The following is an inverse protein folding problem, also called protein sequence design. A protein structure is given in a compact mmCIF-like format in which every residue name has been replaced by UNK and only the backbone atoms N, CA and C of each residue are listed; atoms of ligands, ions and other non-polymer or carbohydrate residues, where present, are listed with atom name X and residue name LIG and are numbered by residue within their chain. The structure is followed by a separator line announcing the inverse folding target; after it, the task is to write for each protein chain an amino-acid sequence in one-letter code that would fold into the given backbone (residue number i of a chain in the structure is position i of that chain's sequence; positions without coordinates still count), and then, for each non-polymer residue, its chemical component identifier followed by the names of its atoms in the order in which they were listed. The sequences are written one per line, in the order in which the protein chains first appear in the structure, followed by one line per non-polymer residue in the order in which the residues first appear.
data_IF_877763486313
#
_entry.id   IF_877763486313
#
_cell.length_a   1.000
_cell.length_b   1.000
_cell.length_c   1.000
_cell.angle_alpha   90.00
_cell.angle_beta   90.00
_cell.angle_gamma   90.00
#
_symmetry.space_group_name_H-M   'P 1'
#
loop_
_entity.id
_entity.type
_entity.pdbx_description
1 polymer ?
#
# COMPACT_ATOMS: atom_id res chain seq x y z
N UNK A 1 31.14 -28.05 -31.69
CA UNK A 1 30.10 -27.70 -31.94
C UNK A 1 28.89 -27.73 -31.20
N UNK A 2 28.54 -28.52 -30.34
CA UNK A 2 27.27 -28.41 -29.52
C UNK A 2 27.98 -27.49 -28.48
N UNK A 3 29.04 -27.10 -27.93
CA UNK A 3 29.22 -25.76 -26.46
C UNK A 3 29.07 -24.55 -27.44
N UNK A 4 29.26 -24.59 -28.80
CA UNK A 4 28.71 -23.24 -29.47
C UNK A 4 26.86 -23.08 -29.61
N UNK A 5 26.65 -24.23 -30.06
CA UNK A 5 24.92 -24.24 -29.78
C UNK A 5 24.38 -24.31 -28.41
N UNK A 6 25.39 -24.64 -27.09
CA UNK A 6 24.71 -24.51 -25.96
C UNK A 6 24.80 -22.90 -25.78
N UNK A 7 25.62 -22.34 -26.17
CA UNK A 7 26.14 -20.73 -25.74
C UNK A 7 24.86 -20.32 -26.37
N UNK A 8 24.76 -20.52 -27.29
CA UNK A 8 23.71 -19.37 -28.60
C UNK A 8 22.45 -19.31 -28.05
N UNK A 9 22.03 -20.58 -27.58
CA UNK A 9 20.69 -20.97 -26.39
C UNK A 9 20.71 -20.56 -25.49
N UNK A 10 21.51 -20.40 -24.72
CA UNK A 10 21.87 -19.70 -23.39
C UNK A 10 21.65 -18.07 -23.79
N UNK A 11 22.23 -17.66 -24.05
CA UNK A 11 21.94 -16.27 -24.57
C UNK A 11 20.90 -16.22 -25.43
N UNK A 12 19.82 -16.78 -25.78
CA UNK A 12 18.41 -16.23 -26.93
C UNK A 12 17.28 -16.74 -25.79
N UNK A 13 17.68 -17.38 -24.58
CA UNK A 13 17.10 -17.39 -23.64
C UNK A 13 17.12 -16.65 -22.79
N UNK A 14 18.26 -16.05 -21.80
CA UNK A 14 18.24 -14.51 -21.38
C UNK A 14 18.02 -13.41 -22.19
N UNK A 15 18.22 -13.14 -23.48
CA UNK A 15 17.74 -12.25 -24.16
C UNK A 15 15.93 -12.36 -23.92
N UNK A 16 15.13 -13.30 -24.37
CA UNK A 16 14.06 -13.40 -24.24
C UNK A 16 13.22 -13.16 -23.21
N UNK A 17 14.11 -13.03 -21.65
CA UNK A 17 13.57 -12.82 -20.37
C UNK A 17 13.75 -11.37 -20.29
N UNK A 18 15.69 -10.99 -20.54
CA UNK A 18 16.05 -9.11 -20.51
C UNK A 18 14.87 -8.16 -21.03
N UNK A 19 15.29 -8.54 -22.42
CA UNK A 19 14.55 -7.29 -23.83
C UNK A 19 13.17 -7.09 -22.95
N UNK A 20 11.80 -8.23 -23.00
CA UNK A 20 10.87 -7.57 -22.72
C UNK A 20 10.86 -7.04 -21.19
N UNK A 21 11.47 -7.06 -20.24
CA UNK A 21 11.78 -6.63 -18.91
C UNK A 21 12.32 -5.14 -19.30
N UNK A 22 13.09 -4.72 -20.37
CA UNK A 22 13.74 -3.51 -20.09
C UNK A 22 13.05 -2.86 -21.38
N UNK A 23 12.37 -3.42 -22.49
CA UNK A 23 11.21 -2.78 -23.05
C UNK A 23 10.11 -1.91 -22.18
N UNK A 24 9.79 -3.04 -21.86
CA UNK A 24 8.53 -2.76 -20.72
C UNK A 24 8.59 -1.32 -19.84
N UNK A 25 10.16 -1.69 -19.17
CA UNK A 25 10.64 -0.30 -18.42
C UNK A 25 10.95 0.76 -19.14
N UNK A 26 11.29 0.85 -20.08
CA UNK A 26 11.87 1.71 -21.00
C UNK A 26 10.29 2.76 -21.90
N UNK A 27 9.09 1.92 -21.74
CA UNK A 27 8.09 2.13 -21.78
C UNK A 27 7.36 3.05 -20.62
N UNK A 28 7.83 3.31 -19.82
CA UNK A 28 6.81 3.49 -18.30
C UNK A 28 7.06 5.28 -18.19
N UNK A 29 6.04 5.56 -17.80
CA UNK A 29 6.04 7.21 -18.14
C UNK A 29 6.27 7.41 -16.59
N UNK A 30 6.48 8.56 -16.65
CA UNK A 30 7.12 8.81 -15.26
C UNK A 30 5.07 9.30 -14.81
N UNK A 31 5.35 8.67 -13.14
CA UNK A 31 3.79 8.85 -12.68
C UNK A 31 3.87 10.59 -11.79
N UNK A 32 2.98 11.11 -13.28
CA UNK A 32 3.07 13.03 -12.80
C UNK A 32 1.68 12.94 -12.31
N UNK A 33 1.97 14.43 -12.36
CA UNK A 33 0.52 14.62 -11.74
C UNK A 33 -0.80 14.91 -12.39
N UNK A 34 -0.49 14.63 -14.24
CA UNK A 34 -1.45 14.22 -14.45
C UNK A 34 -2.24 12.47 -14.45
N UNK A 35 -0.90 11.87 -14.01
CA UNK A 35 -1.16 10.91 -13.77
C UNK A 35 -2.04 10.43 -12.43
N UNK A 36 -1.54 11.50 -11.33
CA UNK A 36 -2.16 11.43 -9.99
C UNK A 36 -3.63 12.09 -10.51
N UNK A 37 -4.17 13.21 -10.95
CA UNK A 37 -5.71 13.13 -11.29
C UNK A 37 -6.60 12.23 -12.02
N UNK A 38 -6.00 11.19 -12.27
CA UNK A 38 -7.23 10.36 -12.78
C UNK A 38 -7.21 9.08 -11.38
N UNK A 39 -6.37 8.72 -10.88
CA UNK A 39 -6.29 7.95 -9.40
C UNK A 39 -7.71 8.71 -8.74
N UNK A 40 -8.64 7.31 -8.22
CA UNK A 40 -9.63 6.99 -7.35
C UNK A 40 -9.10 7.92 -5.86
N UNK A 41 -9.97 8.42 -4.94
CA UNK A 41 -9.54 8.59 -4.08
C UNK A 41 -8.79 10.24 -3.76
N UNK A 42 -7.99 10.09 -2.71
CA UNK A 42 -6.93 11.29 -2.01
C UNK A 42 -5.86 11.11 -2.18
N UNK A 43 -4.78 12.45 -2.18
CA UNK A 43 -3.57 12.44 -1.60
C UNK A 43 -3.50 13.38 0.00
N UNK A 44 -2.03 12.37 0.23
CA UNK A 44 -1.57 13.14 1.63
C UNK A 44 -0.24 13.44 1.42
N UNK A 45 0.45 14.87 1.85
CA UNK A 45 1.71 15.67 1.11
C UNK A 45 2.09 14.58 2.69
N UNK A 46 2.90 14.05 2.53
CA UNK A 46 3.90 13.19 3.87
C UNK A 46 5.24 13.77 3.95
N UNK A 47 6.04 13.59 4.59
CA UNK A 47 7.44 13.58 4.57
C UNK A 47 8.28 13.17 3.06
N UNK A 48 7.94 12.09 2.93
CA UNK A 48 8.67 11.33 1.81
C UNK A 48 8.00 11.56 0.63
N UNK A 49 7.16 12.39 0.57
CA UNK A 49 6.06 12.09 -0.66
C UNK A 49 4.62 12.27 -0.93
N UNK A 50 4.21 12.25 -1.49
CA UNK A 50 2.24 12.20 -2.03
C UNK A 50 2.27 10.80 -1.89
N UNK A 51 1.44 10.43 -0.41
CA UNK A 51 0.86 9.05 -0.29
C UNK A 51 -0.88 9.68 -0.71
N UNK A 52 -0.80 8.11 -1.54
CA UNK A 52 -2.59 7.97 -1.87
C UNK A 52 -3.23 7.33 -1.07
N UNK A 53 -4.39 7.46 -0.83
CA UNK A 53 -5.44 6.90 0.11
C UNK A 53 -6.71 6.64 -0.76
N UNK A 54 -7.89 6.03 -0.06
CA UNK A 54 -9.24 6.26 -0.44
C UNK A 54 -10.54 6.02 1.05
N UNK A 55 -10.99 6.79 1.17
CA UNK A 55 -11.75 6.27 2.56
C UNK A 55 -13.01 5.62 1.81
N UNK A 56 -13.79 4.51 2.08
CA UNK A 56 -14.47 3.80 2.35
C UNK A 56 -16.00 4.14 3.54
N UNK A 57 -16.60 5.24 2.96
CA UNK A 57 -17.54 5.67 4.38
C UNK A 57 -18.45 4.68 4.62
N UNK A 58 -18.91 4.30 5.59
CA UNK A 58 -20.68 3.86 5.86
C UNK A 58 -21.70 5.07 5.75
N UNK A 59 -22.78 4.22 5.56
CA UNK A 59 -23.81 4.86 4.95
C UNK A 59 -24.43 5.87 6.56
N UNK A 60 -24.96 7.34 6.70
CA UNK A 60 -24.91 7.71 8.19
C UNK A 60 -26.20 7.19 9.17
N UNK A 61 -26.98 6.21 8.60
CA UNK A 61 -27.41 5.41 9.60
C UNK A 61 -27.53 3.96 9.83
N UNK A 62 -26.05 4.17 9.65
CA UNK A 62 -25.22 2.73 9.85
C UNK A 62 -23.64 2.94 10.84
N UNK A 63 -23.21 4.30 10.51
CA UNK A 63 -21.98 4.57 11.34
C UNK A 63 -22.12 4.30 12.83
N UNK A 64 -21.18 3.85 12.78
CA UNK A 64 -20.82 3.49 14.35
C UNK A 64 -19.50 4.19 14.96
N UNK A 65 -19.24 5.04 14.25
CA UNK A 65 -18.16 6.25 14.76
C UNK A 65 -16.54 5.86 14.54
N UNK A 66 -16.63 4.20 14.61
CA UNK A 66 -15.23 3.85 14.65
C UNK A 66 -14.59 3.78 13.12
N UNK A 67 -13.14 3.84 13.34
CA UNK A 67 -12.16 3.83 12.42
C UNK A 67 -11.42 2.39 12.44
N UNK A 68 -11.46 1.75 10.91
CA UNK A 68 -10.36 0.64 10.33
C UNK A 68 -9.56 1.12 9.12
N UNK A 69 -8.22 1.21 9.83
CA UNK A 69 -6.86 1.16 8.06
C UNK A 69 -6.24 -0.25 7.88
N UNK A 70 -6.23 0.09 6.67
CA UNK A 70 -5.83 -1.59 6.14
C UNK A 70 -4.98 -1.22 5.43
N UNK A 71 -3.79 -2.06 5.33
CA UNK A 71 -2.13 -1.93 5.21
C UNK A 71 -2.44 -2.83 3.98
N UNK A 72 -2.14 -2.85 2.69
CA UNK A 72 -1.71 -4.19 2.00
C UNK A 72 -0.56 -4.72 2.09
N UNK A 73 -0.68 -5.51 1.06
CA UNK A 73 0.76 -6.48 0.89
C UNK A 73 2.00 -5.95 0.12
N UNK A 74 2.66 -6.19 -0.47
CA UNK A 74 3.77 -5.77 -1.20
C UNK A 74 3.24 -5.68 -2.70
N UNK A 75 2.50 -6.80 -3.21
CA UNK A 75 2.19 -6.81 -5.09
C UNK A 75 0.66 -6.03 -5.15
N UNK A 76 0.06 -6.23 -4.37
CA UNK A 76 -1.35 -5.55 -4.74
C UNK A 76 -1.68 -4.96 -4.22
N UNK A 77 -2.18 -3.23 -4.12
CA UNK A 77 -2.47 -1.96 -3.84
C UNK A 77 -3.75 -1.56 -2.97
N UNK A 78 -4.15 -1.12 -2.10
CA UNK A 78 -5.93 -0.58 -2.06
C UNK A 78 -6.73 -1.60 -1.90
N UNK A 79 -6.80 -1.47 -3.28
CA UNK A 79 -7.96 -2.29 -4.56
C UNK A 79 -8.24 -3.51 -3.43
N UNK A 80 -7.09 -4.28 -3.02
CA UNK A 80 -7.41 -5.61 -2.86
C UNK A 80 -8.18 -5.82 -1.76
N UNK A 81 -8.46 -5.14 -1.12
CA UNK A 81 -9.34 -4.85 0.16
C UNK A 81 -10.67 -4.32 -0.29
N UNK A 82 -10.95 -3.58 -1.70
CA UNK A 82 -12.13 -2.76 -1.68
C UNK A 82 -13.78 -3.66 -1.37
N UNK A 83 -13.57 -5.64 -1.76
CA UNK A 83 -14.66 -5.92 -0.97
C UNK A 83 -14.97 -6.02 0.92
N UNK A 84 -13.95 -5.87 1.27
CA UNK A 84 -13.11 -6.31 2.94
C UNK A 84 -14.07 -4.90 3.00
N UNK A 85 -13.85 -3.79 2.78
CA UNK A 85 -14.03 -2.27 2.74
C UNK A 85 -15.11 -1.85 3.27
N UNK A 86 -16.01 -2.43 1.55
CA UNK A 86 -17.19 -2.44 1.52
C UNK A 86 -18.25 -3.08 2.28
N UNK A 87 -18.01 -4.43 2.79
CA UNK A 87 -18.52 -5.06 3.51
C UNK A 87 -18.29 -4.53 5.28
N UNK A 88 -17.15 -4.05 5.52
CA UNK A 88 -17.18 -3.17 6.72
C UNK A 88 -17.51 -1.86 7.18
N UNK A 89 -18.04 -1.44 5.43
CA UNK A 89 -18.59 0.22 5.81
C UNK A 89 -20.16 -0.22 6.21
N UNK A 90 -20.41 -1.51 5.42
CA UNK A 90 -21.81 -2.19 5.56
C UNK A 90 -22.39 -2.40 7.00
N UNK A 91 -21.47 -2.66 7.97
CA UNK A 91 -21.44 -2.71 9.35
C UNK A 91 -21.13 -1.26 9.90
N UNK A 92 -20.71 -0.52 9.69
CA UNK A 92 -20.90 1.03 10.01
C UNK A 92 -19.38 1.43 10.21
N UNK A 93 -18.76 0.85 9.56
CA UNK A 93 -17.30 1.25 9.85
C UNK A 93 -16.73 1.89 9.34
N UNK A 94 -16.05 3.10 9.66
CA UNK A 94 -15.20 4.03 8.37
C UNK A 94 -13.83 3.23 8.29
N UNK A 95 -13.55 3.26 6.83
CA UNK A 95 -12.10 2.52 6.16
C UNK A 95 -11.10 3.07 5.74
N UNK A 96 -10.26 3.16 6.09
CA UNK A 96 -9.21 3.89 5.33
C UNK A 96 -8.15 2.95 4.51
N UNK A 97 -8.20 3.14 3.44
CA UNK A 97 -7.29 2.20 2.51
C UNK A 97 -5.93 3.07 1.89
N UNK A 98 -4.81 2.97 2.33
CA UNK A 98 -3.69 3.74 1.67
C UNK A 98 -3.34 2.72 0.75
N UNK A 99 -2.25 3.17 -0.04
CA UNK A 99 -1.44 2.74 -0.82
C UNK A 99 -0.51 3.16 -0.25
N UNK A 100 0.78 2.05 0.13
CA UNK A 100 1.88 2.01 0.82
C UNK A 100 2.93 2.47 -0.37
N UNK A 101 3.59 3.70 0.35
CA UNK A 101 5.01 4.30 -0.82
C UNK A 101 5.67 3.11 -1.10
N UNK A 102 5.78 3.42 -2.64
CA UNK A 102 6.18 2.23 -3.31
C UNK A 102 5.26 1.77 -4.47
N UNK A 103 3.91 1.62 -3.66
CA UNK A 103 2.55 0.77 -4.64
C UNK A 103 1.47 1.79 -5.25
N UNK A 104 0.79 1.09 -5.40
CA UNK A 104 -0.20 2.05 -6.40
C UNK A 104 -0.19 3.09 -6.76
N UNK A 105 -0.72 4.29 -6.38
CA UNK A 105 -0.69 5.70 -6.95
C UNK A 105 0.50 6.23 -5.69
N UNK A 106 0.67 6.09 -5.25
CA UNK A 106 1.93 6.45 -4.06
C UNK A 106 3.20 6.83 -4.83
N UNK A 107 4.08 7.71 -4.42
CA UNK A 107 5.08 8.37 -4.78
C UNK A 107 5.80 6.61 -4.37
N UNK A 108 7.29 7.25 -5.17
CA UNK A 108 8.17 5.58 -4.46
C UNK A 108 9.50 6.69 -4.50
N UNK A 109 9.85 6.82 -2.67
CA UNK A 109 11.01 7.40 -2.47
C UNK A 109 12.48 6.01 -2.83
N UNK A 110 13.32 7.12 -2.73
CA UNK A 110 14.36 6.37 -3.24
C UNK A 110 15.52 6.14 -1.22
N UNK A 111 14.57 6.55 -0.95
CA UNK A 111 14.68 5.99 1.13
C UNK A 111 15.06 4.67 1.29
N UNK A 112 15.21 4.22 2.58
CA UNK A 112 15.33 3.10 3.13
C UNK A 112 14.18 2.44 3.32
N UNK A 113 13.42 1.33 3.09
CA UNK A 113 11.97 1.16 3.18
C UNK A 113 12.48 -0.37 4.93
N UNK A 114 12.72 1.04 5.67
CA UNK A 114 12.99 -0.05 7.20
C UNK A 114 11.97 0.06 8.30
N UNK A 115 12.12 -0.04 9.38
CA UNK A 115 11.14 0.17 10.51
C UNK A 115 10.87 1.92 10.62
N UNK A 116 11.72 2.75 10.67
CA UNK A 116 11.52 3.98 10.85
C UNK A 116 10.96 4.69 9.91
N UNK A 117 10.93 3.81 8.64
CA UNK A 117 10.40 4.59 7.44
C UNK A 117 8.56 4.17 7.59
N UNK A 118 8.49 2.86 7.76
CA UNK A 118 7.16 2.37 7.77
C UNK A 118 6.46 2.59 9.01
N UNK A 119 6.69 2.93 10.24
CA UNK A 119 6.26 3.74 11.38
C UNK A 119 5.85 5.31 10.90
N UNK A 120 6.27 5.97 10.88
CA UNK A 120 6.70 7.63 10.29
C UNK A 120 5.73 7.34 8.83
N UNK A 121 4.99 6.52 8.10
CA UNK A 121 4.76 6.74 6.78
C UNK A 121 3.42 6.61 7.39
N UNK A 122 2.74 5.56 8.59
CA UNK A 122 1.68 5.37 9.13
C UNK A 122 1.27 6.57 9.99
N UNK A 123 1.97 6.83 10.96
CA UNK A 123 2.11 8.11 11.42
C UNK A 123 1.62 9.44 11.15
N UNK A 124 2.29 9.21 10.07
CA UNK A 124 1.88 11.05 9.21
C UNK A 124 0.50 10.86 8.11
N UNK A 125 0.42 9.15 7.91
CA UNK A 125 -0.91 9.09 7.18
C UNK A 125 -2.33 9.30 8.54
N UNK A 126 -1.83 9.02 9.27
CA UNK A 126 -3.26 9.06 10.76
C UNK A 126 -3.25 10.40 11.18
N UNK A 127 -2.02 11.37 10.92
CA UNK A 127 -2.11 12.87 11.44
C UNK A 127 -2.32 13.38 10.03
N UNK A 128 -2.43 13.41 8.72
CA UNK A 128 -2.87 13.66 7.37
C UNK A 128 -4.32 13.32 7.24
N UNK A 129 -4.81 12.48 7.73
CA UNK A 129 -6.30 12.21 7.21
C UNK A 129 -7.16 12.42 8.74
N UNK A 130 -6.79 12.67 9.62
CA UNK A 130 -7.58 12.87 10.82
C UNK A 130 -8.47 11.85 11.44
N UNK A 131 -7.40 10.74 11.68
CA UNK A 131 -7.67 9.40 11.98
C UNK A 131 -7.60 9.40 13.71
N UNK A 132 -9.24 9.40 14.15
CA UNK A 132 -9.27 9.53 15.76
C UNK A 132 -8.62 8.19 16.44
N UNK A 133 -8.57 8.56 17.34
CA UNK A 133 -7.39 7.24 18.07
C UNK A 133 -8.08 7.34 19.29
N UNK A 134 -8.32 5.89 19.70
CA UNK A 134 -7.51 4.92 19.41
C UNK A 134 -8.38 4.22 17.87
N UNK A 135 -8.16 3.12 17.26
CA UNK A 135 -8.88 3.01 15.70
C UNK A 135 -8.41 1.53 15.70
N UNK A 136 -8.90 0.83 14.50
CA UNK A 136 -8.84 -0.52 14.45
C UNK A 136 -7.41 -0.73 13.66
N UNK A 137 -6.71 -1.44 13.15
CA UNK A 137 -5.29 -1.39 12.17
C UNK A 137 -5.67 -3.05 11.60
N UNK A 138 -5.39 -2.93 10.29
CA UNK A 138 -5.32 -4.32 9.83
C UNK A 138 -4.17 -4.44 8.67
N UNK A 139 -3.57 -5.50 8.38
CA UNK A 139 -2.21 -5.57 7.71
C UNK A 139 -2.38 -7.00 6.81
N UNK A 140 -1.91 -6.65 5.86
CA UNK A 140 -1.57 -8.01 4.98
C UNK A 140 0.14 -8.63 4.76
N UNK A 141 0.44 -9.37 5.18
CA UNK A 141 1.91 -9.68 4.74
C UNK A 141 2.83 -8.34 5.18
N UNK A 142 3.48 -7.59 4.13
CA UNK A 142 4.04 -6.56 4.50
C UNK A 142 3.69 -5.50 5.21
N UNK A 143 2.12 -5.45 4.97
CA UNK A 143 1.31 -4.48 5.80
C UNK A 143 1.16 -5.26 6.99
N UNK A 144 1.06 -6.37 7.00
CA UNK A 144 0.67 -6.58 8.52
C UNK A 144 2.11 -6.53 9.30
N UNK A 145 3.46 -6.86 8.84
CA UNK A 145 4.42 -6.52 9.53
C UNK A 145 4.51 -4.89 10.04
N UNK A 146 3.92 -3.45 9.09
CA UNK A 146 3.97 -2.88 9.44
C UNK A 146 3.13 -2.12 10.54
N UNK A 147 1.67 -3.25 10.43
CA UNK A 147 0.77 -2.98 11.55
C UNK A 147 1.20 -3.01 12.94
N UNK A 148 1.88 -4.88 12.71
CA UNK A 148 2.49 -4.84 14.16
C UNK A 148 3.41 -4.05 15.11
N UNK A 149 4.48 -3.77 13.76
CA UNK A 149 5.14 -2.72 14.40
C UNK A 149 5.10 -1.28 14.89
N UNK A 150 3.97 -0.37 14.11
CA UNK A 150 3.01 0.44 14.78
C UNK A 150 2.34 0.28 15.51
N UNK A 151 2.01 -0.96 15.85
CA UNK A 151 0.82 -1.43 17.12
C UNK A 151 1.61 -2.08 18.39
N UNK A 152 2.95 -2.34 18.02
CA UNK A 152 3.94 -2.35 19.20
C UNK A 152 4.65 -1.26 20.12
N UNK A 153 4.77 0.13 19.40
CA UNK A 153 5.60 1.27 19.21
C UNK A 153 4.17 2.53 19.96
N UNK A 154 3.00 2.31 19.71
CA UNK A 154 1.63 3.21 20.01
C UNK A 154 0.77 2.18 20.48
N UNK A 155 0.64 1.18 21.48
CA UNK A 155 -0.42 0.42 21.84
C UNK A 155 -1.38 0.68 22.29
N UNK A 156 -1.31 2.47 22.99
CA UNK A 156 -2.37 3.24 23.25
C UNK A 156 -3.37 3.78 22.37
N UNK A 157 -2.98 3.77 20.77
CA UNK A 157 -3.72 4.15 20.05
C UNK A 157 -4.86 3.08 19.04
N UNK A 158 -3.92 1.41 19.88
CA UNK A 158 -4.92 0.55 18.70
C UNK A 158 -6.00 0.05 19.70
N UNK A 159 -7.36 0.19 19.15
CA UNK A 159 -8.56 -0.59 19.85
C UNK A 159 -8.34 -2.10 19.43
N UNK A 160 -7.54 -2.54 18.30
CA UNK A 160 -7.51 -4.05 17.75
C UNK A 160 -6.62 -4.17 16.63
N UNK A 161 -6.10 -4.95 16.78
CA UNK A 161 -4.97 -5.35 15.34
C UNK A 161 -5.46 -6.51 14.58
N UNK A 162 -5.60 -6.53 13.25
CA UNK A 162 -6.33 -7.78 12.76
C UNK A 162 -4.84 -8.28 11.80
N UNK A 163 -4.05 -9.47 11.98
CA UNK A 163 -2.99 -9.59 11.04
C UNK A 163 -3.73 -10.81 9.69
N UNK A 164 -3.25 -10.82 8.74
CA UNK A 164 -3.93 -11.35 7.30
C UNK A 164 -2.56 -12.05 6.83
N UNK A 165 -2.02 -13.73 6.85
CA UNK A 165 -0.98 -14.08 6.57
C UNK A 165 0.44 -13.35 6.77
N UNK A 166 0.44 -12.99 8.25
CA UNK A 166 1.78 -11.95 8.37
C UNK A 166 2.70 -13.06 8.05
N UNK A 167 4.26 -11.70 7.51
CA UNK A 167 5.46 -12.24 7.00
C UNK A 167 6.12 -12.02 7.97
#
# INVERSE_FOLDING_TARGET
MLKKIIVVLAVVVAAAFVVPYVWIGMGDKPFDDEARGRAPGEFAELTSGKLHYVWVEPAPKVANGETIVMLHGLYIPHFMFAQNAEALAGAGYRVLLPDLFGHGFSDRPTEKYDQAFFERQIRELLDATGVEKPFYLAGQSTGAMAATLYASQHPDQIKGLMLIVPA
#
